data_IF_082116441773
#
_entry.id   IF_082116441773
#
_cell.length_a   1.000
_cell.length_b   1.000
_cell.length_c   1.000
_cell.angle_alpha   90.00
_cell.angle_beta   90.00
_cell.angle_gamma   90.00
#
_symmetry.space_group_name_H-M   'P 1'
#
loop_
_entity.id
_entity.type
_entity.pdbx_description
1 polymer ?
#
# COMPACT_ATOMS: atom_id res chain seq x y z
N UNK A 1 -46.91 -40.12 -3.00
CA UNK A 1 -46.47 -39.48 -3.40
C UNK A 1 -45.11 -39.00 -3.35
N UNK A 2 -44.02 -39.26 -4.35
CA UNK A 2 -42.84 -39.18 -4.97
C UNK A 2 -42.53 -37.52 -5.31
N UNK A 3 -42.17 -36.69 -5.14
CA UNK A 3 -41.76 -35.51 -5.43
C UNK A 3 -40.27 -35.35 -5.70
N UNK A 4 -40.33 -36.20 -7.09
CA UNK A 4 -38.81 -36.43 -7.69
C UNK A 4 -38.92 -34.57 -8.41
N UNK A 5 -37.73 -34.24 -7.70
CA UNK A 5 -36.81 -32.84 -8.52
C UNK A 5 -36.23 -33.54 -9.68
N UNK A 6 -36.61 -33.29 -10.78
CA UNK A 6 -36.52 -33.58 -12.34
C UNK A 6 -35.35 -32.64 -12.53
N UNK A 7 -34.42 -32.88 -12.94
CA UNK A 7 -33.12 -31.87 -13.22
C UNK A 7 -32.89 -32.36 -14.53
N UNK A 8 -33.60 -31.66 -15.54
CA UNK A 8 -33.31 -32.03 -16.84
C UNK A 8 -31.97 -30.89 -17.48
N UNK A 9 -30.78 -31.45 -17.58
CA UNK A 9 -30.02 -31.13 -18.48
C UNK A 9 -30.86 -30.78 -19.92
N UNK A 10 -31.23 -29.31 -20.40
CA UNK A 10 -31.56 -28.91 -21.49
C UNK A 10 -30.21 -28.01 -21.95
N UNK A 11 -29.31 -28.55 -22.14
CA UNK A 11 -28.37 -26.92 -22.99
C UNK A 11 -29.43 -25.57 -23.62
N UNK A 12 -29.32 -24.41 -23.28
CA UNK A 12 -29.29 -23.15 -24.10
C UNK A 12 -29.16 -22.24 -22.76
N UNK A 13 -28.16 -21.78 -22.72
CA UNK A 13 -28.74 -19.98 -22.39
C UNK A 13 -29.09 -19.97 -20.91
N UNK A 14 -28.51 -20.82 -19.78
CA UNK A 14 -28.12 -19.39 -19.17
C UNK A 14 -27.50 -18.19 -19.34
N UNK A 15 -28.54 -17.15 -19.18
CA UNK A 15 -28.04 -15.75 -19.59
C UNK A 15 -27.48 -15.36 -18.11
N UNK A 16 -26.46 -15.47 -17.79
CA UNK A 16 -25.84 -14.67 -16.54
C UNK A 16 -25.57 -13.83 -16.65
N UNK A 17 -26.29 -12.44 -16.71
CA UNK A 17 -25.35 -10.98 -16.79
C UNK A 17 -24.71 -10.59 -15.58
N UNK A 18 -23.56 -11.32 -16.21
CA UNK A 18 -22.45 -10.52 -14.72
C UNK A 18 -22.09 -8.41 -15.25
N UNK A 19 -22.96 -8.07 -14.54
CA UNK A 19 -22.55 -6.68 -14.81
C UNK A 19 -21.34 -6.40 -14.27
N UNK A 20 -20.08 -6.31 -14.43
CA UNK A 20 -18.83 -6.14 -14.18
C UNK A 20 -18.72 -4.22 -14.50
N UNK A 21 -19.20 -2.80 -13.65
CA UNK A 21 -19.24 -2.11 -13.70
C UNK A 21 -17.44 -1.73 -13.43
N UNK A 22 -17.39 -1.05 -14.82
CA UNK A 22 -16.00 0.03 -14.07
C UNK A 22 -16.68 1.46 -14.05
N UNK A 23 -16.92 1.65 -12.31
CA UNK A 23 -17.36 3.00 -12.01
C UNK A 23 -19.17 2.93 -12.04
N UNK A 24 -19.65 3.10 -10.40
CA UNK A 24 -20.20 3.81 -9.53
C UNK A 24 -20.26 4.25 -8.22
N UNK A 25 -19.73 4.83 -7.69
CA UNK A 25 -19.15 5.09 -6.16
C UNK A 25 -20.64 5.79 -5.74
N UNK A 26 -21.62 5.17 -5.24
CA UNK A 26 -22.48 5.77 -4.24
C UNK A 26 -21.88 6.12 -2.76
N UNK A 27 -22.03 7.78 -2.52
CA UNK A 27 -21.80 8.33 -1.20
C UNK A 27 -20.71 8.16 -0.68
N UNK A 28 -20.15 8.82 -0.92
CA UNK A 28 -19.10 9.78 0.29
C UNK A 28 -18.73 11.25 -0.53
N UNK A 29 -20.25 12.00 0.36
CA UNK A 29 -19.88 13.49 0.23
C UNK A 29 -18.73 14.44 0.89
N UNK A 30 -17.80 14.73 -0.38
CA UNK A 30 -17.23 16.16 -0.27
C UNK A 30 -16.00 16.04 -0.98
N UNK A 31 -16.57 17.36 -2.14
CA UNK A 31 -15.38 17.46 -2.89
C UNK A 31 -14.12 17.62 -3.53
N UNK A 32 -13.85 17.95 -4.88
CA UNK A 32 -13.01 18.11 -5.60
C UNK A 32 -12.68 16.60 -6.83
N UNK A 33 -13.37 16.79 -8.00
CA UNK A 33 -13.16 16.09 -9.35
C UNK A 33 -12.17 17.23 -9.91
N UNK A 34 -10.73 16.24 -10.09
CA UNK A 34 -9.76 16.78 -11.21
C UNK A 34 -10.47 16.69 -12.35
N UNK A 35 -10.84 17.08 -13.03
CA UNK A 35 -12.07 16.91 -14.65
C UNK A 35 -10.46 16.90 -15.32
N UNK A 36 -9.93 15.91 -15.73
CA UNK A 36 -9.18 15.83 -17.61
C UNK A 36 -9.65 16.00 -18.23
N UNK A 37 -9.87 16.64 -18.84
CA UNK A 37 -10.09 17.12 -20.02
C UNK A 37 -9.27 16.36 -21.17
N UNK A 38 -9.95 15.56 -21.84
CA UNK A 38 -9.23 14.87 -22.94
C UNK A 38 -9.64 13.20 -23.30
N UNK A 39 -10.73 13.45 -24.33
CA UNK A 39 -11.07 12.27 -25.29
C UNK A 39 -10.21 11.18 -25.73
N UNK A 40 -9.37 9.94 -24.88
CA UNK A 40 -8.91 9.77 -25.04
C UNK A 40 -8.92 8.18 -24.74
N UNK A 41 -9.58 7.31 -25.37
CA UNK A 41 -9.88 5.97 -24.88
C UNK A 41 -8.83 5.38 -24.67
N UNK A 42 -8.24 4.54 -23.46
CA UNK A 42 -7.12 4.14 -23.48
C UNK A 42 -6.79 4.57 -21.97
N UNK A 43 -6.01 3.85 -21.00
CA UNK A 43 -5.21 3.64 -20.05
C UNK A 43 -4.13 4.60 -20.43
N UNK A 44 -3.91 5.74 -19.25
CA UNK A 44 -3.00 6.40 -19.35
C UNK A 44 -1.14 5.94 -19.21
N UNK A 45 -0.31 6.89 -20.14
CA UNK A 45 0.72 6.35 -20.80
C UNK A 45 1.32 5.94 -20.01
N UNK A 46 2.44 5.34 -19.81
CA UNK A 46 3.31 4.33 -18.67
C UNK A 46 2.40 3.48 -17.26
N UNK A 47 1.18 3.87 -17.75
CA UNK A 47 0.86 2.81 -15.70
C UNK A 47 0.62 1.68 -15.84
N UNK A 48 1.18 0.96 -17.39
CA UNK A 48 1.68 -0.45 -17.10
C UNK A 48 2.73 -0.57 -16.71
N UNK A 49 3.63 0.07 -16.96
CA UNK A 49 4.79 -0.09 -16.42
C UNK A 49 4.80 -0.07 -14.67
N UNK A 50 4.26 1.08 -14.11
CA UNK A 50 4.03 0.89 -12.69
C UNK A 50 2.79 -0.10 -12.15
N UNK A 51 2.04 -0.66 -12.89
CA UNK A 51 1.39 -1.33 -12.52
C UNK A 51 2.09 -2.84 -12.29
N UNK A 52 3.18 -3.03 -13.27
CA UNK A 52 4.53 -4.61 -13.17
C UNK A 52 5.26 -4.00 -12.36
N UNK A 53 5.85 -2.91 -12.11
CA UNK A 53 7.35 -2.37 -11.16
C UNK A 53 6.83 -2.09 -9.87
N UNK A 54 5.70 -1.36 -9.73
CA UNK A 54 5.64 -0.47 -8.54
C UNK A 54 5.11 -1.52 -7.33
N UNK A 55 6.07 -1.14 -6.61
CA UNK A 55 5.21 -1.49 -4.82
C UNK A 55 4.68 -0.56 -4.37
N UNK A 56 5.01 -0.05 -2.93
CA UNK A 56 4.57 0.64 -2.31
C UNK A 56 4.70 1.93 -3.25
N UNK A 57 3.51 2.77 -3.08
CA UNK A 57 3.82 4.18 -3.53
C UNK A 57 2.53 5.06 -3.21
N UNK A 58 3.04 6.32 -3.21
CA UNK A 58 2.33 7.90 -2.80
C UNK A 58 2.25 8.45 -4.46
N UNK A 59 1.07 8.78 -4.34
CA UNK A 59 0.75 9.53 -5.24
C UNK A 59 -0.50 10.48 -5.52
N UNK A 60 0.06 11.88 -5.70
CA UNK A 60 -0.84 12.84 -6.28
C UNK A 60 -1.00 13.79 -7.72
N UNK A 61 -2.15 13.99 -7.92
CA UNK A 61 -2.53 15.30 -8.58
C UNK A 61 -2.69 16.33 -8.33
N UNK A 62 -1.66 17.38 -9.25
CA UNK A 62 -1.48 18.99 -8.65
C UNK A 62 -2.30 19.71 -9.55
N UNK A 63 -3.21 19.08 -10.12
CA UNK A 63 -4.36 19.59 -10.60
C UNK A 63 -3.77 21.11 -12.09
N UNK A 64 -2.51 20.68 -12.01
CA UNK A 64 -1.52 21.58 -13.31
C UNK A 64 -1.10 21.39 -14.62
N UNK A 65 -0.58 21.26 -15.66
CA UNK A 65 0.28 21.00 -16.17
C UNK A 65 1.32 20.45 -15.69
N UNK A 66 2.39 19.98 -16.03
CA UNK A 66 3.62 19.89 -15.62
C UNK A 66 5.03 19.58 -16.58
N UNK A 67 5.51 20.72 -16.83
CA UNK A 67 6.62 20.56 -17.76
C UNK A 67 7.99 19.31 -17.11
N UNK A 68 7.54 18.51 -18.25
CA UNK A 68 8.38 17.29 -18.27
C UNK A 68 9.79 17.51 -18.55
N UNK A 69 10.47 18.17 -18.85
CA UNK A 69 11.75 18.82 -19.38
C UNK A 69 12.88 19.13 -17.69
N UNK A 70 11.75 19.67 -16.92
CA UNK A 70 11.68 20.26 -15.29
C UNK A 70 11.81 19.24 -14.54
N UNK A 71 10.80 17.98 -14.91
CA UNK A 71 11.06 17.18 -14.47
C UNK A 71 12.26 16.49 -14.11
N UNK A 72 12.59 15.95 -15.40
CA UNK A 72 13.89 15.29 -15.66
C UNK A 72 14.85 15.86 -15.37
N UNK A 73 15.00 17.19 -15.12
CA UNK A 73 16.19 18.23 -14.27
C UNK A 73 16.03 17.99 -12.59
N UNK A 74 14.92 17.08 -11.99
CA UNK A 74 15.03 16.92 -10.57
C UNK A 74 15.75 15.54 -10.35
N UNK A 75 15.44 14.51 -11.69
CA UNK A 75 16.01 13.07 -11.65
C UNK A 75 17.27 13.43 -11.59
N UNK A 76 17.60 11.84 -10.91
CA UNK A 76 19.33 11.76 -10.33
C UNK A 76 19.52 10.91 -11.79
N UNK A 77 18.67 10.13 -11.81
CA UNK A 77 18.65 9.15 -13.43
C UNK A 77 17.23 9.07 -13.68
N UNK A 78 17.22 9.46 -15.11
CA UNK A 78 15.92 9.04 -16.12
C UNK A 78 16.26 7.48 -16.81
N UNK A 79 15.08 7.20 -16.25
CA UNK A 79 14.50 5.90 -16.46
C UNK A 79 13.80 5.35 -18.01
N UNK A 80 12.70 6.09 -17.80
CA UNK A 80 11.81 6.28 -19.14
C UNK A 80 11.49 7.83 -19.27
N UNK A 81 11.43 8.08 -20.49
CA UNK A 81 11.04 9.22 -21.52
C UNK A 81 10.11 9.20 -22.41
N UNK A 82 8.66 9.65 -22.54
CA UNK A 82 8.15 10.31 -23.46
C UNK A 82 7.84 11.70 -24.00
N UNK A 83 6.68 11.70 -24.99
CA UNK A 83 6.09 13.06 -24.81
C UNK A 83 5.27 13.40 -24.25
N UNK A 84 4.64 12.42 -22.80
CA UNK A 84 3.49 12.26 -22.19
C UNK A 84 3.88 11.95 -20.58
N UNK A 85 5.17 11.05 -20.75
CA UNK A 85 5.39 10.77 -19.18
C UNK A 85 6.92 10.61 -18.89
N UNK A 86 7.68 11.00 -17.74
CA UNK A 86 8.89 10.65 -17.54
C UNK A 86 8.85 9.85 -16.07
N UNK A 87 9.95 8.90 -16.24
CA UNK A 87 10.45 8.19 -15.25
C UNK A 87 11.58 8.25 -14.51
N UNK A 88 11.91 7.88 -13.37
CA UNK A 88 13.51 8.14 -12.95
C UNK A 88 13.63 8.37 -11.79
N UNK A 89 14.99 8.27 -11.44
CA UNK A 89 15.56 7.58 -9.65
C UNK A 89 15.74 9.34 -9.03
N UNK A 90 14.89 9.57 -7.97
CA UNK A 90 14.58 10.70 -7.50
C UNK A 90 15.73 10.67 -6.17
N UNK A 91 17.09 11.67 -6.10
CA UNK A 91 17.89 11.43 -4.80
C UNK A 91 17.09 12.22 -3.83
N UNK A 92 17.52 11.45 -2.60
CA UNK A 92 16.81 11.66 -0.79
C UNK A 92 18.01 12.65 -0.19
N UNK A 93 18.20 13.40 0.58
CA UNK A 93 18.89 13.96 1.63
C UNK A 93 18.66 12.82 2.66
N UNK A 94 20.54 12.93 3.24
CA UNK A 94 20.95 11.84 3.99
C UNK A 94 20.71 10.32 3.49
N UNK A 95 20.33 10.15 2.43
CA UNK A 95 20.04 8.23 1.33
C UNK A 95 21.20 8.21 0.91
N UNK A 96 21.95 6.86 0.55
CA UNK A 96 22.70 6.54 -0.28
C UNK A 96 21.62 5.80 -1.93
N UNK A 97 22.13 5.73 -2.72
CA UNK A 97 21.61 5.58 -3.82
C UNK A 97 20.48 4.66 -3.99
N UNK A 98 21.19 3.73 -3.46
CA UNK A 98 20.24 2.77 -3.25
C UNK A 98 18.59 2.88 -2.73
N UNK A 99 18.34 3.68 -1.93
CA UNK A 99 17.71 4.59 -1.46
C UNK A 99 16.39 5.22 -2.44
N UNK A 100 17.03 5.80 -3.33
CA UNK A 100 16.35 6.85 -4.25
C UNK A 100 14.72 6.02 -4.46
N UNK A 101 14.00 7.10 -4.57
CA UNK A 101 12.91 6.90 -5.20
C UNK A 101 12.73 6.87 -6.76
N UNK A 102 11.82 5.77 -7.13
CA UNK A 102 11.49 6.10 -8.68
C UNK A 102 10.11 7.35 -8.47
N UNK A 103 9.99 7.56 -8.92
CA UNK A 103 8.90 8.82 -9.12
C UNK A 103 8.46 8.98 -11.13
N UNK A 104 7.31 8.59 -11.49
CA UNK A 104 6.69 8.61 -12.50
C UNK A 104 6.11 10.41 -12.13
N UNK A 105 6.52 11.01 -13.36
CA UNK A 105 5.47 12.37 -13.68
C UNK A 105 4.89 12.08 -15.47
N UNK A 106 3.49 12.58 -15.10
CA UNK A 106 2.83 12.60 -16.52
C UNK A 106 2.73 14.08 -16.80
N UNK A 107 2.41 14.54 -18.12
CA UNK A 107 2.43 16.21 -18.04
C UNK A 107 1.09 16.88 -17.84
N UNK A 108 0.21 15.84 -17.71
CA UNK A 108 -1.32 16.31 -17.11
C UNK A 108 -1.47 16.29 -15.69
N UNK A 109 0.04 16.33 -14.77
CA UNK A 109 -0.36 16.80 -13.24
C UNK A 109 0.22 15.57 -12.51
N UNK A 110 -0.26 14.11 -12.81
CA UNK A 110 -0.04 12.91 -12.45
C UNK A 110 1.64 12.90 -11.72
N UNK A 111 1.60 12.69 -10.38
CA UNK A 111 3.40 12.12 -10.10
C UNK A 111 2.80 11.29 -9.09
N UNK A 112 3.44 10.14 -9.14
CA UNK A 112 3.88 8.87 -8.45
C UNK A 112 5.04 8.77 -7.97
N UNK A 113 5.61 8.79 -6.90
CA UNK A 113 6.78 8.07 -5.70
C UNK A 113 6.52 6.31 -5.83
N UNK A 114 7.46 5.61 -5.92
CA UNK A 114 7.40 4.31 -5.62
C UNK A 114 8.38 3.90 -5.02
N UNK A 115 8.77 2.75 -4.28
CA UNK A 115 10.03 1.83 -4.47
C UNK A 115 9.33 0.42 -5.30
N UNK A 116 9.89 -0.51 -5.37
CA UNK A 116 9.81 -1.58 -6.57
C UNK A 116 9.31 -2.69 -5.76
N UNK A 117 8.31 -3.24 -6.60
CA UNK A 117 7.36 -4.67 -6.08
C UNK A 117 8.48 -5.55 -5.35
N UNK A 118 9.61 -6.01 -5.19
CA UNK A 118 10.28 -6.67 -4.20
C UNK A 118 10.84 -5.69 -2.72
N UNK A 119 10.66 -4.62 -2.32
CA UNK A 119 10.72 -4.08 -1.36
C UNK A 119 10.08 -4.01 -0.52
N UNK A 120 10.47 -4.09 1.04
CA UNK A 120 9.31 -3.61 1.85
C UNK A 120 8.82 -2.61 2.23
N UNK A 121 7.15 -2.43 2.47
CA UNK A 121 6.69 -1.09 2.92
C UNK A 121 7.58 0.02 4.08
N UNK A 122 7.88 -0.90 4.85
CA UNK A 122 8.90 -0.15 5.72
C UNK A 122 10.21 0.30 5.21
N UNK A 123 10.84 0.36 3.89
CA UNK A 123 11.40 0.92 2.98
C UNK A 123 10.95 2.20 3.06
N UNK A 124 9.86 2.95 3.03
CA UNK A 124 9.33 4.39 3.01
C UNK A 124 10.01 5.23 3.91
N UNK A 125 9.79 4.39 5.33
CA UNK A 125 10.09 5.50 6.34
C UNK A 125 11.13 6.11 6.39
N UNK A 126 10.83 7.62 6.70
CA UNK A 126 12.22 8.49 6.52
C UNK A 126 12.67 8.82 8.27
N UNK A 127 13.60 7.95 8.30
CA UNK A 127 14.49 8.18 9.54
C UNK A 127 15.31 9.43 9.64
N UNK A 128 15.87 10.26 8.18
CA UNK A 128 16.57 11.40 8.62
C UNK A 128 15.78 12.07 8.96
N UNK A 129 14.52 12.61 8.81
CA UNK A 129 13.76 13.53 9.03
C UNK A 129 13.17 13.16 10.60
N UNK A 130 12.63 11.95 10.93
CA UNK A 130 12.85 11.81 11.98
C UNK A 130 13.21 11.97 13.40
N UNK A 131 15.03 11.75 12.78
CA UNK A 131 15.74 12.18 13.88
C UNK A 131 16.32 13.58 13.89
N UNK A 132 15.94 14.56 12.91
CA UNK A 132 16.29 16.02 13.14
C UNK A 132 16.02 16.46 14.38
N UNK A 133 16.37 17.63 14.74
CA UNK A 133 15.88 18.26 15.80
C UNK A 133 15.32 19.69 15.19
N UNK A 134 14.14 20.14 16.07
CA UNK A 134 13.32 19.61 17.13
C UNK A 134 12.67 18.17 16.73
N UNK A 135 13.22 17.41 17.72
CA UNK A 135 12.86 15.54 17.01
C UNK A 135 11.26 15.36 16.91
N UNK A 136 10.79 15.19 15.55
CA UNK A 136 9.18 14.67 16.25
C UNK A 136 8.93 13.85 16.55
N UNK A 137 7.62 13.76 17.50
CA UNK A 137 7.49 13.06 18.32
C UNK A 137 6.40 11.62 17.45
N UNK A 138 6.02 12.13 16.57
CA UNK A 138 5.05 11.46 15.24
C UNK A 138 5.86 11.06 14.33
N UNK A 139 5.95 10.19 13.59
CA UNK A 139 5.82 9.80 12.41
C UNK A 139 4.64 10.34 11.04
N UNK A 140 4.79 11.36 10.70
CA UNK A 140 3.87 12.43 9.57
C UNK A 140 4.94 11.79 7.97
N UNK A 141 5.73 11.73 8.11
CA UNK A 141 6.56 11.92 7.05
C UNK A 141 7.10 10.36 6.35
N UNK A 142 7.46 10.22 5.48
CA UNK A 142 7.89 9.30 3.99
C UNK A 142 8.91 9.91 3.22
N UNK A 143 9.72 8.73 2.76
CA UNK A 143 10.33 8.68 1.35
C UNK A 143 10.11 9.32 0.02
N UNK A 144 9.08 8.63 0.24
CA UNK A 144 7.69 8.91 -0.96
C UNK A 144 7.43 10.23 -0.81
N UNK A 145 6.68 10.30 -0.01
CA UNK A 145 5.95 12.01 0.14
C UNK A 145 7.10 12.94 0.05
N UNK A 146 8.47 13.05 0.53
CA UNK A 146 9.34 14.12 0.21
C UNK A 146 9.94 13.59 -1.38
N UNK A 147 9.97 12.85 -1.66
CA UNK A 147 10.38 12.67 -3.76
C UNK A 147 9.38 13.44 -4.51
N UNK A 148 8.24 13.58 -3.44
CA UNK A 148 6.79 13.59 -4.51
C UNK A 148 7.29 15.48 -4.14
N UNK A 149 7.35 15.95 -2.89
CA UNK A 149 7.67 17.53 -2.70
C UNK A 149 8.71 18.05 -3.77
N UNK A 150 10.07 17.27 -3.59
CA UNK A 150 10.94 18.30 -4.07
C UNK A 150 10.51 17.80 -6.16
N UNK A 151 9.90 16.57 -6.17
CA UNK A 151 9.41 17.04 -7.51
C UNK A 151 8.66 18.03 -7.92
N UNK A 152 7.76 18.46 -6.89
CA UNK A 152 6.31 19.76 -7.16
C UNK A 152 7.41 20.73 -7.39
N UNK A 153 8.70 21.07 -6.26
CA UNK A 153 9.35 21.98 -5.81
C UNK A 153 10.10 22.41 -7.20
N UNK A 154 10.61 21.11 -8.11
CA UNK A 154 11.94 21.32 -9.03
C UNK A 154 10.77 21.78 -10.52
N UNK A 155 9.63 21.10 -10.58
CA UNK A 155 8.66 21.32 -11.44
C UNK A 155 8.08 22.86 -11.50
N UNK A 156 8.16 23.50 -10.63
CA UNK A 156 7.43 24.96 -10.03
C UNK A 156 5.90 24.72 -10.17
N UNK A 157 5.29 23.41 -9.34
CA UNK A 157 3.59 23.68 -9.14
C UNK A 157 3.82 23.12 -7.98
N UNK A 158 2.32 23.96 -7.20
CA UNK A 158 2.39 23.57 -5.56
C UNK A 158 1.72 22.02 -5.44
N UNK A 159 2.26 21.62 -4.48
CA UNK A 159 1.60 20.52 -3.72
C UNK A 159 -0.03 20.73 -4.08
N UNK A 160 -0.72 19.64 -3.98
CA UNK A 160 -2.15 19.17 -4.41
C UNK A 160 -2.64 18.59 -2.52
N UNK A 161 -2.05 18.99 -1.61
CA UNK A 161 -2.08 18.32 -0.29
C UNK A 161 -3.50 17.56 -0.15
N UNK A 162 -4.84 17.97 -0.60
CA UNK A 162 -6.29 17.70 -0.75
C UNK A 162 -6.32 16.28 -1.14
N UNK A 163 -5.77 16.10 -2.29
CA UNK A 163 -5.03 14.73 -3.49
C UNK A 163 -4.06 14.10 -3.06
N UNK A 164 -3.90 13.81 -1.92
CA UNK A 164 -3.17 12.57 -1.62
C UNK A 164 -3.02 10.94 -0.97
N UNK A 165 -2.66 9.60 -1.73
CA UNK A 165 -3.05 8.68 -1.36
C UNK A 165 -1.54 8.31 -1.46
N UNK A 166 -2.01 7.16 -0.67
CA UNK A 166 -0.76 5.92 -0.84
C UNK A 166 -1.56 4.73 -1.64
N UNK A 167 -1.04 3.24 -1.80
CA UNK A 167 -0.84 2.89 -2.59
C UNK A 167 -0.35 1.36 -2.85
N UNK A 168 -0.09 -0.07 -2.99
CA UNK A 168 0.54 -0.97 -2.71
C UNK A 168 0.25 -1.64 -4.20
N UNK A 169 0.80 -1.84 -5.45
CA UNK A 169 0.41 -2.43 -6.19
C UNK A 169 0.32 -3.88 -6.08
N UNK A 170 1.15 -4.69 -5.32
CA UNK A 170 1.23 -5.83 -4.53
C UNK A 170 -0.31 -6.32 -3.70
N UNK A 171 -0.55 -5.08 -3.43
CA UNK A 171 -1.88 -5.55 -1.91
C UNK A 171 -2.85 -4.78 -2.59
N UNK A 172 -3.73 -4.88 -3.58
CA UNK A 172 -4.89 -4.20 -4.19
C UNK A 172 -5.70 -4.24 -3.24
N UNK A 173 -6.18 -5.40 -2.43
CA UNK A 173 -6.91 -5.03 -1.35
C UNK A 173 -6.76 -4.44 -0.13
N UNK A 174 -5.45 -3.37 0.45
CA UNK A 174 -5.74 -3.14 1.29
C UNK A 174 -5.96 -1.93 1.38
N UNK A 175 -6.70 -1.29 2.44
CA UNK A 175 -7.49 0.13 2.82
C UNK A 175 -6.83 0.70 3.73
N UNK A 176 -5.73 0.48 4.91
CA UNK A 176 -5.19 0.33 5.80
C UNK A 176 -3.67 0.55 5.69
N UNK A 177 -2.63 1.00 6.03
CA UNK A 177 -1.63 1.30 6.38
C UNK A 177 -1.23 1.68 7.46
N UNK A 178 -0.13 1.11 8.34
CA UNK A 178 -0.16 1.72 10.09
C UNK A 178 1.47 1.34 10.11
N UNK A 179 2.19 2.19 10.71
CA UNK A 179 3.48 2.42 10.93
C UNK A 179 3.76 2.64 12.88
N UNK A 180 3.35 1.55 13.35
CA UNK A 180 4.02 1.55 15.06
C UNK A 180 5.80 1.68 15.20
N UNK A 181 5.95 2.78 15.69
CA UNK A 181 7.50 3.09 16.07
C UNK A 181 7.49 2.88 17.56
N UNK A 182 8.93 2.19 17.57
CA UNK A 182 9.94 2.29 19.15
C UNK A 182 10.56 3.31 19.06
N UNK A 183 11.30 4.09 20.22
CA UNK A 183 12.33 4.72 20.25
C UNK A 183 13.32 5.02 21.19
N UNK A 184 14.71 4.90 20.99
CA UNK A 184 15.44 5.24 21.99
C UNK A 184 15.95 6.35 21.93
N UNK A 185 16.58 7.29 22.71
CA UNK A 185 16.81 8.87 22.25
C UNK A 185 18.52 8.73 23.46
N UNK A 186 18.93 9.71 23.34
CA UNK A 186 20.08 10.04 24.37
C UNK A 186 19.21 10.59 25.74
N UNK A 187 19.90 9.75 26.54
CA UNK A 187 19.56 10.45 27.99
C UNK A 187 18.26 9.47 28.61
N UNK A 188 17.88 8.62 27.86
CA UNK A 188 16.59 7.66 28.06
C UNK A 188 16.81 6.14 28.18
N UNK A 189 15.98 5.61 28.88
CA UNK A 189 16.13 4.27 28.63
C UNK A 189 16.73 3.19 27.64
N UNK A 190 17.88 2.85 28.30
CA UNK A 190 18.53 1.33 26.94
C UNK A 190 17.28 0.51 25.79
N UNK A 191 16.16 1.18 25.87
CA UNK A 191 15.96 0.05 25.20
C UNK A 191 14.70 0.61 25.36
N UNK A 192 13.37 0.56 24.18
CA UNK A 192 11.89 0.90 23.66
C UNK A 192 11.69 -0.46 23.69
N UNK A 193 9.90 -0.77 24.01
CA UNK A 193 9.12 -2.00 24.05
C UNK A 193 8.04 -1.20 23.38
N UNK A 194 7.23 -1.59 22.66
CA UNK A 194 5.81 -1.64 22.58
C UNK A 194 5.19 -3.00 22.41
N UNK A 195 3.87 -3.00 22.65
CA UNK A 195 3.48 -4.95 22.25
C UNK A 195 2.30 -4.11 20.97
N UNK A 196 1.96 -5.37 19.96
CA UNK A 196 1.46 -5.22 18.99
C UNK A 196 0.30 -6.57 19.09
N UNK A 197 -1.35 -6.33 19.43
CA UNK A 197 -1.84 -7.64 18.91
C UNK A 197 -2.82 -7.31 17.54
N UNK A 198 -2.82 -8.32 16.52
CA UNK A 198 -3.76 -8.23 15.34
C UNK A 198 -4.84 -8.96 15.60
N UNK A 199 -6.05 -8.31 15.30
CA UNK A 199 -7.33 -8.97 15.68
C UNK A 199 -6.99 -10.27 14.67
N UNK A 200 -7.76 -11.20 14.14
CA UNK A 200 -7.75 -12.45 13.80
C UNK A 200 -8.48 -12.24 12.39
N UNK A 201 -9.64 -11.42 12.32
CA UNK A 201 -10.53 -11.25 11.48
C UNK A 201 -9.62 -10.40 10.33
N UNK A 202 -8.92 -9.23 10.37
CA UNK A 202 -8.12 -8.56 9.87
C UNK A 202 -7.07 -9.60 8.87
N UNK A 203 -7.45 -8.90 7.31
CA UNK A 203 -6.58 -9.33 6.14
C UNK A 203 -5.44 -8.62 6.17
N UNK A 204 -4.48 -9.29 6.96
CA UNK A 204 -3.08 -8.63 6.86
C UNK A 204 -2.30 -9.13 5.83
N UNK A 205 -2.19 -7.70 4.42
CA UNK A 205 -1.12 -8.09 3.71
C UNK A 205 -0.04 -8.08 3.27
N UNK A 206 0.74 -7.11 4.23
CA UNK A 206 2.28 -7.23 4.17
C UNK A 206 2.54 -6.54 5.47
N UNK A 207 3.63 -7.36 6.25
CA UNK A 207 4.27 -6.96 7.56
C UNK A 207 5.54 -6.58 7.39
N UNK A 208 6.30 -5.80 7.77
CA UNK A 208 7.71 -5.20 7.45
C UNK A 208 7.98 -4.48 8.89
N UNK A 209 9.36 -4.32 8.87
CA UNK A 209 10.24 -4.05 10.10
C UNK A 209 11.20 -2.93 9.57
N UNK A 210 11.56 -1.69 10.00
CA UNK A 210 12.94 -0.52 9.60
C UNK A 210 13.00 -0.47 11.07
N UNK A 211 14.69 -0.46 11.10
CA UNK A 211 15.50 -0.45 12.09
C UNK A 211 16.96 0.49 11.97
N UNK A 212 16.61 1.46 12.86
CA UNK A 212 18.19 2.60 12.80
C UNK A 212 18.82 2.87 14.06
N UNK A 213 19.58 2.86 13.91
CA UNK A 213 20.99 3.79 14.78
C UNK A 213 21.38 4.09 14.08
N UNK A 214 22.24 5.41 15.24
CA UNK A 214 23.64 6.53 14.94
C UNK A 214 23.66 6.65 15.78
N UNK A 215 25.10 6.28 16.13
CA UNK A 215 26.15 6.67 17.16
C UNK A 215 26.50 5.71 17.92
N UNK A 216 25.98 4.07 17.80
CA UNK A 216 25.83 3.04 18.86
C UNK A 216 27.01 2.78 18.68
N UNK A 217 27.71 2.40 20.18
CA UNK A 217 28.68 2.21 20.53
C UNK A 217 29.21 1.08 20.70
N UNK A 218 28.16 -0.09 20.93
CA UNK A 218 27.98 -1.39 21.08
C UNK A 218 27.65 -2.12 20.10
N UNK A 219 26.08 -2.25 20.46
CA UNK A 219 25.49 -2.66 19.48
C UNK A 219 23.77 -1.77 19.43
N UNK A 220 22.96 -2.39 18.44
CA UNK A 220 21.39 -1.84 18.21
C UNK A 220 20.85 -2.85 18.10
N UNK A 221 19.94 -3.64 18.84
CA UNK A 221 19.08 -5.16 18.31
C UNK A 221 17.34 -4.35 18.41
N UNK A 222 17.00 -5.43 17.55
CA UNK A 222 15.48 -5.08 17.32
C UNK A 222 14.84 -6.78 17.52
N UNK A 223 13.91 -6.94 17.95
CA UNK A 223 13.29 -8.05 18.39
C UNK A 223 11.91 -8.16 18.84
N UNK A 224 11.66 -9.30 18.48
CA UNK A 224 9.65 -9.89 18.98
C UNK A 224 9.69 -10.43 19.38
N UNK A 225 9.22 -11.35 20.33
CA UNK A 225 8.77 -11.85 21.65
C UNK A 225 10.25 -12.12 21.97
N UNK A 226 11.34 -11.57 22.40
CA UNK A 226 12.88 -12.37 22.63
C UNK A 226 13.64 -13.05 21.50
N UNK A 227 13.13 -13.06 20.36
CA UNK A 227 14.16 -13.29 19.24
C UNK A 227 14.42 -12.07 18.48
N UNK A 228 15.34 -12.10 18.46
CA UNK A 228 16.34 -10.71 17.73
C UNK A 228 16.08 -11.03 16.14
N UNK A 229 15.59 -9.92 15.55
CA UNK A 229 14.97 -10.05 13.85
C UNK A 229 16.26 -9.33 13.17
N UNK A 230 16.96 -8.22 14.05
CA UNK A 230 17.73 -7.32 13.11
C UNK A 230 18.98 -7.25 14.54
N UNK A 231 19.95 -6.78 14.14
CA UNK A 231 21.13 -6.41 14.80
C UNK A 231 22.38 -5.64 14.13
N UNK A 232 22.91 -4.56 14.85
CA UNK A 232 23.81 -4.51 13.67
C UNK A 232 25.02 -4.01 15.05
N UNK A 233 26.49 -4.05 15.24
CA UNK A 233 27.27 -4.06 15.89
C UNK A 233 27.72 -2.54 15.99
N UNK A 234 28.89 -1.99 15.68
CA UNK A 234 29.41 -1.02 15.89
C UNK A 234 29.17 0.13 15.09
N UNK A 235 28.62 1.29 15.52
CA UNK A 235 28.21 2.39 14.16
C UNK A 235 28.59 3.97 14.87
N UNK A 236 29.83 3.52 15.35
CA UNK A 236 30.26 5.18 15.46
C UNK A 236 30.46 6.18 14.54
N UNK A 237 30.03 7.24 14.21
CA UNK A 237 30.31 8.24 13.63
C UNK A 237 29.37 8.31 11.80
N UNK A 238 28.14 7.04 12.26
CA UNK A 238 27.68 7.10 10.90
C UNK A 238 25.66 6.55 11.41
N UNK A 239 24.94 6.63 10.14
CA UNK A 239 23.93 6.17 10.26
C UNK A 239 23.83 5.47 9.83
N UNK A 240 23.03 3.94 10.05
CA UNK A 240 22.36 2.55 9.71
C UNK A 240 21.25 2.38 9.62
N UNK A 241 20.43 2.38 8.47
CA UNK A 241 18.82 1.76 8.35
C UNK A 241 19.37 0.69 7.86
N UNK A 242 18.30 -0.54 8.51
CA UNK A 242 18.16 -1.75 7.69
C UNK A 242 16.60 -2.31 8.05
N UNK A 243 15.60 -2.80 6.78
CA UNK A 243 14.35 -3.13 6.92
C UNK A 243 14.29 -4.24 6.35
N UNK A 244 13.02 -5.17 6.89
CA UNK A 244 12.84 -6.29 6.20
C UNK A 244 11.35 -6.75 6.11
N UNK A 245 10.90 -8.03 5.84
CA UNK A 245 9.74 -8.21 5.96
C UNK A 245 9.66 -9.21 7.57
N UNK A 246 8.25 -9.62 8.33
CA UNK A 246 7.91 -10.27 8.59
C UNK A 246 7.39 -11.65 8.65
N UNK A 247 7.12 -12.61 8.93
CA UNK A 247 6.68 -13.60 8.41
C UNK A 247 5.56 -13.89 9.58
N UNK A 248 4.31 -14.32 8.91
CA UNK A 248 2.83 -14.83 9.90
C UNK A 248 3.09 -15.60 11.30
N UNK A 249 4.36 -16.16 11.43
CA UNK A 249 4.93 -16.89 12.79
C UNK A 249 5.74 -16.04 13.63
N UNK A 250 6.01 -14.85 12.81
CA UNK A 250 6.59 -13.89 14.05
C UNK A 250 5.99 -12.61 14.52
N UNK A 251 4.74 -12.70 13.63
CA UNK A 251 3.63 -11.90 14.12
C UNK A 251 2.34 -12.26 13.89
N UNK A 252 2.06 -12.85 14.70
CA UNK A 252 0.76 -13.80 14.65
C UNK A 252 -0.78 -13.39 15.29
N UNK A 253 -2.01 -13.18 14.89
CA UNK A 253 -2.87 -12.73 14.96
C UNK A 253 -3.70 -13.08 16.61
N UNK A 254 -4.00 -12.59 17.37
CA UNK A 254 -5.00 -12.93 18.66
C UNK A 254 -4.26 -12.89 19.84
N UNK A 255 -2.57 -12.51 19.38
CA UNK A 255 -1.82 -12.69 20.58
C UNK A 255 -0.93 -11.08 20.29
N UNK A 256 -0.95 -11.19 21.61
CA UNK A 256 0.31 -9.72 21.79
C UNK A 256 1.63 -10.28 21.63
N UNK A 257 2.50 -9.54 20.46
CA UNK A 257 3.72 -9.64 20.15
C UNK A 257 4.02 -8.25 21.19
N UNK A 258 5.80 -8.60 21.26
CA UNK A 258 6.39 -7.76 22.29
C UNK A 258 7.76 -7.12 21.36
N UNK A 259 7.25 -6.09 20.67
CA UNK A 259 8.52 -5.58 19.94
C UNK A 259 9.37 -4.96 20.44
N UNK A 260 10.98 -5.11 20.70
CA UNK A 260 11.69 -4.29 22.01
C UNK A 260 12.74 -4.05 21.20
N UNK A 261 13.30 -2.50 21.06
CA UNK A 261 14.35 -2.71 20.48
C UNK A 261 15.20 -2.29 21.51
N UNK A 262 16.20 -2.65 21.25
CA UNK A 262 17.50 -2.69 22.56
C UNK A 262 18.62 -1.55 22.22
N UNK A 263 19.71 -0.43 22.79
CA UNK A 263 20.43 0.67 22.03
C UNK A 263 21.43 0.35 22.98
N UNK A 264 22.92 -0.38 23.14
CA UNK A 264 23.47 -0.46 23.67
C UNK A 264 25.12 0.16 23.48
N UNK A 265 25.28 1.22 24.43
CA UNK A 265 25.82 2.45 24.51
C UNK A 265 27.23 1.96 25.57
N UNK A 266 27.64 1.17 26.13
CA UNK A 266 27.97 1.62 27.37
C UNK A 266 27.56 1.70 28.73
N UNK A 267 28.48 2.87 28.92
CA UNK A 267 28.48 3.67 30.17
C UNK A 267 27.78 4.76 29.71
N UNK A 268 27.64 4.96 28.66
CA UNK A 268 27.29 6.63 28.02
C UNK A 268 26.24 6.85 27.06
N UNK A 269 25.07 7.05 26.64
CA UNK A 269 24.21 7.36 25.93
C UNK A 269 24.80 8.64 25.18
N UNK A 270 25.23 8.22 24.20
CA UNK A 270 25.88 9.41 22.96
C UNK A 270 24.89 8.99 21.70
N UNK A 271 23.89 8.21 21.30
CA UNK A 271 23.41 7.72 20.07
C UNK A 271 22.02 7.68 20.37
N UNK A 272 21.12 7.07 19.05
CA UNK A 272 19.95 7.00 19.10
C UNK A 272 19.36 5.98 18.35
N UNK A 273 18.43 4.93 18.40
CA UNK A 273 17.83 4.11 18.12
C UNK A 273 16.76 3.78 17.70
N UNK A 274 16.20 4.11 16.01
CA UNK A 274 14.04 3.96 16.08
C UNK A 274 14.48 2.38 15.40
N UNK A 275 13.02 2.32 16.01
CA UNK A 275 12.13 1.01 14.71
C UNK A 275 10.71 1.48 14.70
N UNK A 276 10.58 0.67 13.81
CA UNK A 276 8.94 0.94 12.63
C UNK A 276 8.80 -0.59 12.72
N UNK A 277 7.30 -0.95 13.07
CA UNK A 277 6.36 -2.07 12.15
C UNK A 277 5.47 -1.19 11.30
N UNK A 278 5.84 -1.94 10.16
CA UNK A 278 4.56 -1.24 8.94
C UNK A 278 3.91 -2.26 8.59
N UNK A 279 2.79 -2.40 8.59
CA UNK A 279 1.60 -3.47 7.96
C UNK A 279 0.64 -2.38 7.05
N UNK A 280 0.56 -3.53 5.98
CA UNK A 280 -0.54 -3.00 5.13
C UNK A 280 -1.50 -4.06 5.08
N UNK A 281 -2.87 -3.69 5.50
CA UNK A 281 -4.11 -4.68 5.77
C UNK A 281 -4.91 -3.92 5.01
N UNK A 282 -6.18 -4.85 5.16
CA UNK A 282 -7.64 -4.82 5.29
C UNK A 282 -8.78 -4.56 6.68
N UNK A 283 -9.28 -4.04 6.70
CA UNK A 283 -10.62 -3.70 7.56
C UNK A 283 -11.66 -3.42 6.86
N UNK A 284 -12.61 -4.45 7.17
CA UNK A 284 -13.97 -4.23 7.10
C UNK A 284 -15.34 -3.69 7.86
N UNK A 285 -14.64 -3.65 9.22
CA UNK A 285 -15.36 -3.23 10.35
C UNK A 285 -14.81 -1.86 11.24
N UNK A 286 -15.02 -2.15 12.51
CA UNK A 286 -14.25 -1.20 13.69
C UNK A 286 -13.08 -2.04 14.27
N UNK A 287 -12.52 -3.05 13.85
CA UNK A 287 -11.02 -4.01 14.53
C UNK A 287 -10.31 -3.24 13.73
N UNK A 288 -9.79 -2.76 14.80
CA UNK A 288 -8.55 -2.16 14.57
C UNK A 288 -7.30 -2.91 15.45
N UNK A 289 -5.92 -2.58 15.07
CA UNK A 289 -4.70 -3.17 16.08
C UNK A 289 -4.68 -2.43 17.08
N UNK A 290 -4.42 -3.27 18.00
CA UNK A 290 -3.99 -3.19 19.39
C UNK A 290 -2.96 -3.00 20.10
N UNK A 291 -2.92 -1.91 20.64
CA UNK A 291 -1.15 -1.25 20.96
C UNK A 291 -0.99 -1.13 22.63
N UNK A 292 -0.02 -1.27 22.84
CA UNK A 292 0.16 -1.00 24.13
C UNK A 292 1.66 0.02 24.27
N UNK A 293 1.94 0.89 24.88
CA UNK A 293 3.19 1.46 25.48
C UNK A 293 4.08 2.08 24.02
N UNK A 294 3.88 2.19 22.83
CA UNK A 294 4.09 2.84 21.61
C UNK A 294 4.53 3.96 21.75
N UNK A 295 5.46 4.68 21.02
CA UNK A 295 6.09 5.85 21.09
C UNK A 295 5.15 6.84 20.13
N UNK A 296 4.82 5.93 18.91
CA UNK A 296 3.92 6.79 17.84
C UNK A 296 3.14 5.79 17.11
N UNK A 297 2.14 6.22 16.68
CA UNK A 297 1.29 5.49 15.40
C UNK A 297 0.76 6.28 14.43
N UNK A 298 1.22 5.48 13.13
CA UNK A 298 0.54 6.69 12.14
C UNK A 298 -0.47 5.79 11.23
N UNK A 299 -1.79 5.84 10.96
CA UNK A 299 -2.49 5.39 10.49
C UNK A 299 -2.97 6.01 9.56
N UNK A 300 -2.64 5.05 8.17
CA UNK A 300 -3.14 6.02 6.66
C UNK A 300 -4.14 5.26 6.16
N UNK A 301 -5.19 5.72 5.10
CA UNK A 301 -5.88 5.18 4.19
C UNK A 301 -4.95 5.06 2.92
N UNK A 302 -4.91 4.37 2.17
CA UNK A 302 -4.54 3.26 0.91
C UNK A 302 -5.79 3.28 -0.06
N UNK A 303 -5.93 3.60 -1.23
CA UNK A 303 -6.61 4.08 -2.11
C UNK A 303 -6.38 3.54 -3.62
N UNK A 304 -6.94 2.96 -4.43
CA UNK A 304 -6.85 2.26 -5.82
C UNK A 304 -6.33 3.98 -6.42
N UNK A 305 -5.46 3.71 -7.10
CA UNK A 305 -4.74 4.99 -8.31
C UNK A 305 -5.75 5.06 -9.72
N UNK A 306 -7.07 4.91 -9.25
CA UNK A 306 -7.96 4.68 -10.52
C UNK A 306 -8.04 5.65 -11.44
N UNK A 307 -8.06 7.07 -11.20
CA UNK A 307 -7.98 8.39 -11.75
C UNK A 307 -6.44 8.40 -12.06
N UNK A 308 -5.71 7.70 -11.89
CA UNK A 308 -3.95 7.78 -12.33
C UNK A 308 -4.32 6.87 -13.47
N UNK A 309 -4.25 5.98 -13.07
CA UNK A 309 -4.06 4.53 -14.76
C UNK A 309 -5.25 5.23 -15.42
N UNK A 310 -6.51 5.65 -14.65
CA UNK A 310 -7.48 6.43 -16.01
C UNK A 310 -7.90 4.89 -17.10
N UNK A 311 -8.34 3.66 -16.66
CA UNK A 311 -8.99 2.70 -17.04
C UNK A 311 -10.24 2.64 -17.67
N UNK A 312 -10.53 2.72 -18.97
CA UNK A 312 -11.78 2.28 -19.27
C UNK A 312 -11.89 1.58 -20.18
N UNK A 313 -10.82 0.68 -20.24
CA UNK A 313 -11.56 -0.63 -20.82
C UNK A 313 -11.81 -1.53 -20.52
N UNK A 314 -13.27 -1.92 -20.45
CA UNK A 314 -14.03 -3.24 -19.60
C UNK A 314 -12.97 -4.68 -19.49
N UNK A 315 -13.11 -4.81 -18.07
CA UNK A 315 -12.36 -6.45 -18.45
C UNK A 315 -12.56 -7.64 -18.69
N UNK A 316 -12.00 -7.93 -19.55
CA UNK A 316 -12.39 -9.56 -20.45
C UNK A 316 -12.98 -10.76 -19.40
N UNK A 317 -13.80 -10.96 -19.33
CA UNK A 317 -14.14 -12.58 -18.24
C UNK A 317 -13.98 -13.31 -18.90
N UNK A 318 -13.13 -14.09 -18.52
CA UNK A 318 -13.10 -15.77 -18.73
C UNK A 318 -12.85 -16.81 -17.71
N UNK A 319 -12.89 -17.93 -17.84
CA UNK A 319 -13.26 -19.24 -17.21
C UNK A 319 -14.13 -19.27 -16.15
N UNK A 320 -15.40 -18.69 -16.55
CA UNK A 320 -16.37 -18.79 -15.87
C UNK A 320 -17.10 -20.09 -15.72
N UNK A 321 -17.41 -20.75 -14.38
CA UNK A 321 -17.37 -21.81 -13.58
C UNK A 321 -18.44 -21.89 -12.55
N UNK A 322 -19.05 -22.66 -12.22
CA UNK A 322 -20.20 -22.92 -11.35
C UNK A 322 -20.36 -23.99 -10.53
N UNK A 323 -19.73 -24.45 -9.31
CA UNK A 323 -19.43 -25.67 -9.18
C UNK A 323 -19.80 -25.42 -7.32
N UNK A 324 -20.36 -26.83 -6.58
CA UNK A 324 -20.64 -27.04 -5.45
C UNK A 324 -22.44 -26.39 -5.22
N UNK A 325 -23.27 -27.15 -6.35
CA UNK A 325 -24.34 -26.56 -6.30
C UNK A 325 -25.47 -27.64 -5.93
N UNK A 326 -25.76 -27.14 -4.85
CA UNK A 326 -27.10 -27.53 -3.53
C UNK A 326 -28.23 -27.04 -3.66
N UNK A 327 -29.29 -26.90 -2.86
CA UNK A 327 -30.41 -26.75 -2.98
C UNK A 327 -31.21 -25.40 -2.79
N UNK A 328 -29.71 -24.74 -2.16
CA UNK A 328 -29.69 -23.67 -1.46
C UNK A 328 -28.45 -22.61 -1.71
N UNK A 329 -27.59 -23.33 -1.78
CA UNK A 329 -25.86 -22.66 -2.36
C UNK A 329 -25.04 -23.00 -3.79
N UNK A 330 -24.16 -22.15 -3.77
CA UNK A 330 -23.67 -22.51 -5.51
C UNK A 330 -22.31 -21.94 -5.23
N UNK A 331 -21.33 -22.34 -5.69
CA UNK A 331 -20.04 -21.18 -5.70
C UNK A 331 -19.78 -20.94 -7.21
N UNK A 332 -19.25 -19.56 -7.68
CA UNK A 332 -19.22 -19.32 -8.34
C UNK A 332 -17.81 -18.45 -8.67
N UNK A 333 -16.82 -18.86 -10.21
CA UNK A 333 -16.04 -18.16 -10.36
C UNK A 333 -15.53 -18.10 -11.55
N UNK A 334 -14.80 -16.68 -11.95
CA UNK A 334 -14.52 -16.47 -12.94
C UNK A 334 -12.90 -15.82 -12.66
N UNK A 335 -12.30 -15.05 -13.69
CA UNK A 335 -11.24 -14.61 -14.00
C UNK A 335 -11.22 -12.97 -15.02
N UNK A 336 -10.37 -12.35 -14.50
CA UNK A 336 -10.23 -11.11 -15.27
C UNK A 336 -8.61 -10.85 -15.66
N UNK A 337 -8.55 -10.38 -17.01
CA UNK A 337 -7.10 -9.94 -17.29
C UNK A 337 -6.54 -8.94 -16.62
N UNK A 338 -7.40 -7.88 -15.84
CA UNK A 338 -7.04 -7.24 -15.49
C UNK A 338 -7.79 -7.24 -13.39
N UNK A 339 -7.28 -6.24 -12.89
CA UNK A 339 -7.52 -6.06 -11.96
C UNK A 339 -9.20 -5.32 -11.59
N UNK A 340 -10.51 -6.62 -11.12
CA UNK A 340 -11.53 -5.09 -10.80
C UNK A 340 -12.31 -6.03 -9.90
N UNK A 341 -12.91 -4.84 -9.46
CA UNK A 341 -14.39 -6.09 -8.48
C UNK A 341 -15.69 -6.21 -8.94
N UNK A 342 -16.64 -6.80 -8.78
CA UNK A 342 -17.32 -8.31 -8.55
C UNK A 342 -18.74 -7.67 -8.20
N UNK A 343 -19.67 -8.12 -9.50
CA UNK A 343 -21.16 -8.12 -8.74
C UNK A 343 -21.59 -9.70 -9.35
N UNK A 344 -22.26 -10.22 -8.95
CA UNK A 344 -23.39 -11.54 -8.91
C UNK A 344 -24.48 -10.82 -9.40
N UNK A 345 -25.44 -10.79 -9.82
CA UNK A 345 -26.83 -10.94 -9.54
C UNK A 345 -27.12 -12.57 -10.17
N UNK A 346 -28.67 -12.56 -9.19
CA UNK A 346 -28.76 -13.79 -9.56
C UNK A 346 -30.50 -14.09 -9.37
N UNK A 347 -31.26 -14.83 -9.78
CA UNK A 347 -32.72 -14.80 -9.55
C UNK A 347 -33.21 -16.17 -9.48
N UNK A 348 -34.53 -16.81 -9.62
CA UNK A 348 -35.33 -18.15 -9.93
C UNK A 348 -35.74 -18.45 -10.94
N UNK A 349 -35.75 -17.20 -12.01
CA UNK A 349 -36.48 -17.12 -13.32
C UNK A 349 -35.35 -16.38 -14.27
N UNK A 350 -35.21 -16.77 -15.50
CA UNK A 350 -34.16 -16.23 -16.29
C UNK A 350 -34.73 -15.02 -16.85
N UNK A 351 -33.67 -13.92 -16.50
CA UNK A 351 -34.29 -12.51 -16.85
C UNK A 351 -34.55 -11.33 -15.57
N UNK A 352 -34.83 -12.75 -14.76
CA UNK A 352 -35.44 -11.71 -13.69
C UNK A 352 -34.37 -12.20 -12.22
N UNK A 353 -33.17 -10.91 -11.98
CA UNK A 353 -32.22 -11.06 -11.12
C UNK A 353 -32.77 -10.44 -10.18
N UNK A 354 -33.36 -10.60 -9.39
CA UNK A 354 -33.56 -9.55 -7.68
C UNK A 354 -32.84 -9.66 -6.75
N UNK A 355 -31.88 -10.33 -6.77
CA UNK A 355 -30.74 -10.73 -5.67
C UNK A 355 -29.11 -10.35 -6.09
N UNK A 356 -28.39 -9.77 -5.70
CA UNK A 356 -26.98 -9.26 -5.87
C UNK A 356 -26.16 -9.33 -4.53
N UNK A 357 -25.27 -10.28 -4.89
CA UNK A 357 -24.02 -10.07 -4.19
C UNK A 357 -22.59 -9.49 -4.71
N UNK A 358 -22.07 -8.40 -4.26
CA UNK A 358 -20.84 -7.41 -4.47
C UNK A 358 -19.82 -7.82 -3.32
N UNK A 359 -18.60 -8.05 -4.91
CA UNK A 359 -17.19 -8.17 -3.48
C UNK A 359 -16.62 -7.28 -3.89
N UNK A 360 -16.19 -5.80 -2.89
CA UNK A 360 -15.55 -4.71 -3.10
C UNK A 360 -14.00 -5.70 -3.38
N UNK A 361 -13.73 -6.17 -3.49
CA UNK A 361 -11.82 -6.77 -3.38
C UNK A 361 -11.64 -6.65 -5.30
N UNK A 362 -10.82 -5.60 -5.39
CA UNK A 362 -9.71 -5.87 -6.37
C UNK A 362 -8.80 -7.28 -6.66
N UNK A 363 -9.26 -7.98 -7.88
CA UNK A 363 -9.01 -9.00 -7.37
C UNK A 363 -8.87 -9.29 -9.23
N UNK A 364 -8.05 -10.49 -9.83
CA UNK A 364 -8.22 -10.88 -10.97
C UNK A 364 -8.85 -11.98 -11.00
N UNK A 365 -8.88 -13.14 -9.73
CA UNK A 365 -10.04 -14.30 -9.48
C UNK A 365 -11.23 -14.24 -8.67
N UNK A 366 -12.20 -14.57 -9.38
CA UNK A 366 -13.15 -13.98 -8.82
C UNK A 366 -14.51 -15.29 -8.07
N UNK A 367 -14.27 -15.28 -6.84
CA UNK A 367 -15.01 -16.35 -5.98
C UNK A 367 -16.04 -15.81 -5.42
N UNK A 368 -17.18 -16.43 -5.42
CA UNK A 368 -18.61 -15.64 -4.29
C UNK A 368 -19.04 -17.47 -4.54
N UNK A 369 -19.86 -17.24 -3.07
CA UNK A 369 -20.52 -17.88 -2.70
C UNK A 369 -22.22 -17.50 -2.41
N UNK A 370 -23.05 -18.19 -3.38
CA UNK A 370 -24.32 -17.78 -3.33
C UNK A 370 -25.11 -18.51 -2.04
#
# INVERSE_FOLDING_TARGET
MQNKIGLKILAISIALVMVVSSAVVYGYNTAEVAKGTGDDAGTREGTTIIEEEAGISFYINVSAKINLTKAKEVYRTTEHETENYTIGAVALPGYPVTEDVHVYVHKDGWIMAYYLNDEPVAKIINWFEYQRPPHPRNITHTKLKDAVVKMCDGVGVPLNWSYRKYYDFRSPNANRMMFVTGAQRVGYERSSTFKIKLPGDLMVCERSWSHFAANSSNSSSLSIDEHTINSFGHCRDGEITKYGTLTQTQLKPEVFHTVRLGHDEGNWTTGEAFSAIALLYRTTGTSDIELEECESVWRIYTAYPKELINDTTPPLITNVTVTDITNDSATIKWDTDEIANSLVKYGKASGNYTKGLWNPLFVKNHPFEL
#
